data_IF_255593759413
#
_entry.id   IF_255593759413
#
_cell.length_a   1.000
_cell.length_b   1.000
_cell.length_c   1.000
_cell.angle_alpha   90.00
_cell.angle_beta   90.00
_cell.angle_gamma   90.00
#
_symmetry.space_group_name_H-M   'P 1'
#
loop_
_entity.id
_entity.type
_entity.pdbx_description
1 polymer ?
#
# COMPACT_ATOMS: atom_id res chain seq x y z
N UNK A 1 8.70 -20.44 -2.67
CA UNK A 1 7.70 -18.82 -2.99
C UNK A 1 7.66 -18.25 -1.71
N UNK A 2 8.43 -16.80 -2.50
CA UNK A 2 8.52 -15.52 -1.79
C UNK A 2 7.83 -14.79 -2.45
N UNK A 3 6.36 -14.30 -1.74
CA UNK A 3 5.62 -14.13 -1.77
C UNK A 3 5.60 -12.32 -1.14
N UNK A 4 6.18 -11.05 -1.70
CA UNK A 4 6.32 -10.02 -1.41
C UNK A 4 4.83 -9.06 -1.32
N UNK A 5 4.39 -8.47 -0.62
CA UNK A 5 3.43 -7.09 -0.80
C UNK A 5 3.81 -5.88 -0.96
N UNK A 6 3.05 -5.31 -1.83
CA UNK A 6 3.73 -3.64 -1.74
C UNK A 6 2.39 -2.81 -1.70
N UNK A 7 2.19 -2.23 -0.76
CA UNK A 7 1.36 -1.54 -0.82
C UNK A 7 1.75 0.21 -1.22
N UNK A 8 1.20 0.24 -2.62
CA UNK A 8 1.33 1.28 -3.39
C UNK A 8 0.54 2.25 -3.57
N UNK A 9 1.26 3.22 -2.67
CA UNK A 9 0.18 4.73 -1.86
C UNK A 9 -0.05 5.46 -3.30
N UNK A 10 -1.44 5.81 -3.16
CA UNK A 10 -2.28 6.32 -4.45
C UNK A 10 -1.55 7.42 -4.78
N UNK A 11 -1.11 8.43 -3.47
CA UNK A 11 0.07 9.73 -3.70
C UNK A 11 0.66 9.52 -4.46
N UNK A 12 1.43 7.83 -4.77
CA UNK A 12 2.49 7.95 -5.49
C UNK A 12 2.09 7.09 -6.97
N UNK A 13 0.92 6.60 -7.21
CA UNK A 13 0.69 6.09 -8.49
C UNK A 13 -0.19 7.41 -9.28
N UNK A 14 -1.03 8.80 -8.56
CA UNK A 14 -1.44 9.69 -8.90
C UNK A 14 -1.57 10.65 -7.71
N UNK A 15 -0.56 11.38 -7.61
CA UNK A 15 -0.85 12.31 -6.65
C UNK A 15 -1.54 13.73 -6.98
N UNK A 16 -1.65 14.18 -8.22
CA UNK A 16 -2.83 15.10 -8.49
C UNK A 16 -3.18 14.28 -10.05
N UNK A 17 -1.86 14.13 -11.24
CA UNK A 17 -3.08 13.35 -12.15
C UNK A 17 -1.97 11.66 -12.36
N UNK A 18 -2.10 11.06 -12.95
CA UNK A 18 -1.19 9.76 -13.01
C UNK A 18 -0.04 9.85 -13.40
N UNK A 19 1.02 9.72 -12.61
CA UNK A 19 2.35 9.65 -12.60
C UNK A 19 2.89 9.04 -13.70
N UNK A 20 3.17 9.11 -14.92
CA UNK A 20 3.60 8.24 -16.16
C UNK A 20 4.62 7.58 -15.73
N UNK A 21 5.87 8.75 -15.03
CA UNK A 21 6.99 8.89 -15.47
C UNK A 21 7.52 7.98 -14.29
N UNK A 22 6.78 8.03 -13.00
CA UNK A 22 7.19 7.29 -12.05
C UNK A 22 6.33 5.41 -12.47
N UNK A 23 5.09 5.26 -13.27
CA UNK A 23 4.84 4.06 -13.20
C UNK A 23 5.87 3.56 -14.57
N UNK A 24 6.25 4.26 -15.58
CA UNK A 24 7.39 3.83 -16.71
C UNK A 24 8.75 2.80 -15.56
N UNK A 25 9.08 3.74 -14.71
CA UNK A 25 10.44 3.32 -13.99
C UNK A 25 10.12 2.42 -13.27
N UNK A 26 8.75 2.45 -12.29
CA UNK A 26 8.66 1.58 -11.24
C UNK A 26 8.59 -0.09 -12.16
N UNK A 27 7.70 0.27 -13.23
CA UNK A 27 7.43 -1.33 -13.85
C UNK A 27 8.57 -1.84 -14.67
N UNK A 28 9.74 -0.71 -15.49
CA UNK A 28 10.73 -1.54 -15.62
C UNK A 28 11.61 -2.27 -14.55
N UNK A 29 11.38 -2.00 -13.64
CA UNK A 29 12.69 -2.14 -12.41
C UNK A 29 11.88 -3.12 -11.92
N UNK A 30 10.52 -3.10 -11.16
CA UNK A 30 10.03 -4.43 -10.98
C UNK A 30 9.75 -5.56 -11.73
N UNK A 31 10.18 -5.28 -13.54
CA UNK A 31 10.24 -6.43 -13.89
C UNK A 31 11.62 -7.07 -14.42
N UNK A 32 12.47 -5.84 -14.22
CA UNK A 32 13.99 -6.60 -13.89
C UNK A 32 14.07 -7.41 -12.89
N UNK A 33 13.78 -7.35 -11.62
CA UNK A 33 13.81 -7.45 -10.40
C UNK A 33 12.97 -9.27 -10.16
N UNK A 34 11.75 -9.22 -10.96
CA UNK A 34 11.13 -10.12 -11.29
C UNK A 34 11.82 -11.46 -12.33
N UNK A 35 12.17 -10.79 -13.30
CA UNK A 35 13.21 -12.09 -14.09
C UNK A 35 14.42 -12.31 -13.70
N UNK A 36 14.87 -11.95 -12.37
CA UNK A 36 16.01 -12.66 -11.35
C UNK A 36 16.13 -13.82 -11.11
N UNK A 37 14.69 -14.00 -10.69
CA UNK A 37 13.95 -15.56 -10.26
C UNK A 37 12.48 -15.64 -10.00
N UNK A 38 12.43 -16.75 -11.27
CA UNK A 38 10.48 -17.53 -11.52
C UNK A 38 10.29 -17.37 -10.88
N UNK A 39 10.48 -18.02 -9.35
CA UNK A 39 9.84 -18.33 -7.92
C UNK A 39 9.88 -16.83 -7.43
N UNK A 40 10.14 -15.30 -7.77
CA UNK A 40 9.34 -14.33 -6.78
C UNK A 40 7.74 -14.08 -6.93
N UNK A 41 7.19 -13.62 -6.40
CA UNK A 41 6.34 -12.70 -6.77
C UNK A 41 5.62 -11.84 -6.21
N UNK A 42 4.95 -10.78 -6.31
CA UNK A 42 4.22 -9.84 -5.98
C UNK A 42 3.22 -9.35 -6.14
N UNK A 43 2.56 -8.89 -5.06
CA UNK A 43 1.08 -8.60 -4.90
C UNK A 43 1.29 -7.10 -4.63
N UNK A 44 0.48 -6.82 -5.46
CA UNK A 44 0.02 -5.07 -5.56
C UNK A 44 -1.06 -4.44 -4.90
N UNK A 45 -0.90 -3.82 -4.08
CA UNK A 45 -1.81 -2.96 -3.85
C UNK A 45 -2.57 -1.64 -4.16
N UNK A 46 -3.28 -1.37 -4.48
CA UNK A 46 -3.55 0.06 -5.06
C UNK A 46 -4.19 0.66 -4.08
N UNK A 47 -3.85 2.40 -4.21
CA UNK A 47 -4.38 3.42 -3.26
C UNK A 47 -4.63 4.24 -4.11
N UNK A 48 -5.88 5.11 -3.61
CA UNK A 48 -6.82 5.86 -4.69
C UNK A 48 -6.30 7.31 -5.04
N UNK A 49 -5.76 7.55 -4.52
CA UNK A 49 -4.73 9.12 -4.61
C UNK A 49 -5.67 10.26 -5.13
N UNK A 50 -5.26 10.97 -6.10
CA UNK A 50 -5.80 12.30 -6.18
C UNK A 50 -7.36 12.11 -7.31
N UNK A 51 -7.69 11.11 -7.80
CA UNK A 51 -8.87 10.89 -7.84
C UNK A 51 -9.76 10.48 -6.95
N UNK A 52 -9.79 9.21 -5.80
CA UNK A 52 -10.13 9.69 -4.83
C UNK A 52 -10.60 10.81 -3.71
N UNK A 53 -9.42 11.66 -3.51
CA UNK A 53 -9.97 12.79 -2.91
C UNK A 53 -10.88 14.09 -3.84
N UNK A 54 -10.80 14.29 -5.17
CA UNK A 54 -10.88 14.92 -6.05
C UNK A 54 -12.28 14.82 -5.75
N UNK A 55 -12.86 13.30 -6.07
CA UNK A 55 -14.21 12.58 -6.30
C UNK A 55 -14.90 12.94 -4.95
N UNK A 56 -14.71 12.14 -3.85
CA UNK A 56 -15.13 12.68 -2.49
C UNK A 56 -15.16 14.38 -2.28
N UNK A 57 -14.70 14.59 -2.56
CA UNK A 57 -14.56 16.43 -2.16
C UNK A 57 -15.86 16.81 -2.76
N UNK A 58 -15.78 16.48 -4.54
CA UNK A 58 -16.96 16.91 -5.02
C UNK A 58 -18.07 16.64 -4.66
N UNK A 59 -18.38 15.21 -4.26
CA UNK A 59 -19.64 14.76 -3.90
C UNK A 59 -19.91 15.60 -2.29
N UNK A 60 -19.01 15.97 -1.71
CA UNK A 60 -19.36 16.73 -0.18
C UNK A 60 -19.71 18.12 -0.97
N UNK A 61 -19.73 18.63 -1.75
CA UNK A 61 -19.71 19.97 -2.38
C UNK A 61 -20.99 19.93 -2.75
N UNK A 62 -21.78 19.03 -3.62
CA UNK A 62 -23.09 18.99 -3.69
C UNK A 62 -24.22 18.46 -3.58
N UNK A 63 -23.56 17.41 -1.95
CA UNK A 63 -24.37 16.43 -1.44
C UNK A 63 -23.58 17.29 0.32
N UNK A 64 -23.89 17.94 0.50
CA UNK A 64 -24.00 18.09 2.05
C UNK A 64 -24.16 17.35 3.14
N UNK A 65 -23.62 16.94 3.67
CA UNK A 65 -24.11 15.64 4.94
C UNK A 65 -24.37 14.49 4.25
N UNK A 66 -23.95 14.07 3.38
CA UNK A 66 -23.61 12.64 2.92
C UNK A 66 -22.73 11.73 3.62
N UNK A 67 -23.42 10.80 3.98
CA UNK A 67 -22.89 9.48 4.84
C UNK A 67 -21.22 9.07 4.42
N UNK A 68 -20.78 9.14 4.86
CA UNK A 68 -19.32 8.38 5.06
C UNK A 68 -19.06 7.44 4.10
N UNK A 69 -19.77 6.33 4.26
CA UNK A 69 -19.67 5.20 3.61
C UNK A 69 -19.66 5.23 2.12
N UNK A 70 -20.60 5.98 1.31
CA UNK A 70 -20.41 6.53 0.17
C UNK A 70 -19.68 7.05 -0.21
N UNK A 71 -18.51 8.25 0.22
CA UNK A 71 -17.23 8.78 0.38
C UNK A 71 -16.09 7.42 0.18
N UNK A 72 -16.40 6.00 1.17
CA UNK A 72 -15.14 5.48 0.77
C UNK A 72 -15.76 4.71 0.21
N UNK A 73 -17.03 4.32 -0.55
CA UNK A 73 -17.31 3.66 -2.00
C UNK A 73 -16.18 4.35 -3.03
N UNK A 74 -16.49 5.77 -3.01
CA UNK A 74 -15.83 6.98 -4.15
C UNK A 74 -14.37 6.25 -4.34
N UNK A 75 -13.84 6.44 -2.82
CA UNK A 75 -12.47 5.99 -2.23
C UNK A 75 -11.64 4.53 -3.50
N UNK A 76 -12.70 3.55 -2.90
CA UNK A 76 -12.72 2.14 -3.94
C UNK A 76 -12.63 1.94 -4.62
N UNK A 77 -13.46 2.49 -4.97
CA UNK A 77 -13.17 2.63 -6.97
C UNK A 77 -12.78 3.51 -7.55
N UNK A 78 -11.67 4.68 -6.68
CA UNK A 78 -10.61 5.08 -7.49
C UNK A 78 -9.54 4.02 -7.27
N UNK A 79 -9.15 3.07 -6.31
CA UNK A 79 -8.49 2.40 -5.55
C UNK A 79 -8.36 1.26 -7.24
N UNK A 80 -9.86 0.75 -7.36
CA UNK A 80 -10.29 -0.07 -8.61
C UNK A 80 -9.39 0.44 -10.13
N UNK A 81 -9.81 1.56 -10.37
CA UNK A 81 -9.32 2.45 -11.59
C UNK A 81 -7.60 2.52 -11.55
N UNK A 82 -6.81 2.54 -10.51
CA UNK A 82 -5.40 2.74 -10.04
C UNK A 82 -5.12 1.54 -10.12
N UNK A 83 -5.50 0.69 -9.62
CA UNK A 83 -5.62 -0.87 -10.05
C UNK A 83 -5.32 -1.80 -10.77
N UNK A 84 -6.11 -1.23 -11.96
CA UNK A 84 -6.41 -1.76 -13.34
C UNK A 84 -5.68 -1.07 -14.18
N UNK A 85 -5.09 0.20 -13.74
CA UNK A 85 -4.51 1.18 -14.83
C UNK A 85 -3.02 0.01 -14.41
N UNK A 86 -2.53 -0.19 -13.43
CA UNK A 86 -1.01 -1.08 -12.82
C UNK A 86 -1.13 -2.46 -13.53
N UNK A 87 -2.29 -3.27 -13.28
CA UNK A 87 -2.65 -3.96 -14.03
C UNK A 87 -2.08 -4.62 -15.15
N UNK A 88 -2.60 -3.63 -16.19
CA UNK A 88 -2.23 -3.32 -17.27
C UNK A 88 -1.07 -3.54 -18.08
N UNK A 89 -0.24 -2.82 -17.02
CA UNK A 89 1.21 -2.73 -17.18
C UNK A 89 1.89 -3.80 -17.10
N UNK A 90 1.69 -5.01 -16.45
CA UNK A 90 1.93 -6.23 -15.76
C UNK A 90 1.21 -7.05 -16.44
N UNK A 91 0.47 -7.13 -17.66
CA UNK A 91 -0.40 -7.93 -18.38
C UNK A 91 0.23 -9.10 -18.75
N UNK A 92 1.19 -8.92 -19.12
CA UNK A 92 1.93 -10.51 -19.08
C UNK A 92 2.30 -11.68 -18.22
N UNK A 93 2.14 -10.75 -17.18
CA UNK A 93 2.35 -11.56 -15.77
C UNK A 93 1.90 -11.15 -14.85
N UNK A 94 0.48 -10.77 -15.08
CA UNK A 94 -0.66 -10.85 -14.12
C UNK A 94 -1.85 -11.50 -14.86
N UNK A 95 -1.70 -12.82 -15.14
CA UNK A 95 -3.29 -13.32 -15.43
C UNK A 95 -4.63 -12.91 -14.47
N UNK A 96 -4.05 -13.04 -13.73
CA UNK A 96 -5.68 -12.83 -12.65
C UNK A 96 -6.34 -12.03 -12.81
N UNK A 97 -7.17 -11.62 -12.10
CA UNK A 97 -8.34 -10.61 -12.23
C UNK A 97 -7.97 -9.33 -11.48
N UNK A 98 -8.13 -8.44 -11.46
CA UNK A 98 -8.26 -7.51 -10.19
C UNK A 98 -8.66 -7.87 -8.86
N UNK A 99 -8.18 -8.10 -7.47
CA UNK A 99 -8.43 -8.31 -6.39
C UNK A 99 -9.12 -6.92 -6.02
N UNK A 100 -10.99 -7.43 -6.27
CA UNK A 100 -11.49 -6.12 -4.99
C UNK A 100 -12.26 -7.30 -3.89
N UNK A 101 -11.58 -8.03 -2.98
CA UNK A 101 -12.07 -8.97 -2.30
C UNK A 101 -10.91 -9.79 -1.86
N UNK A 102 -10.32 -9.15 -0.96
CA UNK A 102 -9.14 -9.87 -0.60
C UNK A 102 -9.44 -11.16 0.18
N UNK A 103 -11.04 -11.70 0.49
CA UNK A 103 -11.39 -12.90 1.25
C UNK A 103 -11.70 -13.95 0.55
N UNK A 104 -12.09 -13.08 -0.83
CA UNK A 104 -12.51 -14.21 -1.68
C UNK A 104 -12.04 -15.57 -1.68
N UNK A 105 -12.54 -16.99 -2.03
CA UNK A 105 -12.19 -18.06 -2.38
C UNK A 105 -11.69 -18.63 -3.58
N UNK A 106 -12.20 -17.06 -4.81
CA UNK A 106 -11.19 -17.68 -6.06
C UNK A 106 -10.52 -17.00 -6.72
N UNK A 107 -9.61 -15.93 -5.65
CA UNK A 107 -8.60 -15.69 -6.09
C UNK A 107 -7.40 -16.57 -6.23
N UNK A 108 -6.70 -16.54 -7.79
CA UNK A 108 -5.84 -17.32 -8.03
C UNK A 108 -4.56 -16.42 -7.88
N UNK A 109 -3.56 -17.42 -8.32
CA UNK A 109 -2.33 -16.13 -8.15
C UNK A 109 -1.01 -16.66 -8.61
N UNK A 110 -1.28 -17.30 -10.25
CA UNK A 110 -0.92 -17.38 -11.41
C UNK A 110 0.13 -17.36 -12.01
N UNK A 111 -0.06 -15.76 -12.14
CA UNK A 111 1.31 -15.11 -12.87
C UNK A 111 2.32 -14.56 -11.66
N UNK A 112 3.49 -14.27 -11.74
CA UNK A 112 4.61 -13.48 -11.04
C UNK A 112 4.09 -12.14 -10.09
N UNK A 113 2.52 -11.74 -10.87
CA UNK A 113 2.36 -10.51 -10.10
C UNK A 113 0.86 -10.65 -10.16
N UNK A 114 -0.09 -10.14 -9.10
CA UNK A 114 -0.64 -9.44 -8.49
C UNK A 114 -1.31 -8.63 -8.28
N UNK A 115 -2.81 -8.40 -9.02
CA UNK A 115 -2.87 -6.76 -8.64
C UNK A 115 -4.40 -6.66 -7.81
N UNK A 116 -4.10 -5.62 -6.23
CA UNK A 116 -6.00 -5.70 -5.81
C UNK A 116 -5.73 -3.60 -5.63
N UNK A 117 -7.20 -3.67 -5.31
CA UNK A 117 -7.74 -2.39 -4.83
C UNK A 117 -8.44 -2.84 -3.56
N UNK A 118 -8.87 -1.76 -3.00
CA UNK A 118 -9.54 -1.72 -1.68
C UNK A 118 -10.68 -2.38 -2.02
N UNK A 119 -11.14 -3.09 -0.44
CA UNK A 119 -12.40 -3.95 -0.98
C UNK A 119 -13.54 -3.41 -0.42
N UNK A 120 -13.81 -2.81 0.82
CA UNK A 120 -14.92 -2.15 1.35
C UNK A 120 -15.10 -1.28 2.27
N UNK A 121 -15.41 -0.22 2.84
CA UNK A 121 -16.01 0.64 3.48
C UNK A 121 -15.56 0.14 5.17
N UNK A 122 -14.46 1.34 5.84
CA UNK A 122 -13.69 0.97 6.96
C UNK A 122 -12.81 0.13 7.06
N UNK A 123 -12.53 -0.43 5.47
CA UNK A 123 -11.23 -0.90 5.55
C UNK A 123 -10.28 -0.29 4.83
N UNK A 124 -8.70 0.13 5.30
CA UNK A 124 -7.54 0.50 4.44
C UNK A 124 -7.17 0.01 3.24
N UNK A 125 -6.58 -0.21 2.48
CA UNK A 125 -5.32 -0.99 1.22
C UNK A 125 -4.30 -1.52 2.47
N UNK A 126 -4.04 -0.76 3.39
CA UNK A 126 -3.29 -1.18 4.10
C UNK A 126 -3.31 -2.38 4.88
N UNK A 127 -4.74 -2.69 5.38
CA UNK A 127 -5.52 -3.92 5.83
C UNK A 127 -5.81 -5.46 4.73
N UNK A 128 -6.24 -4.45 3.32
CA UNK A 128 -6.23 -5.35 2.28
C UNK A 128 -4.69 -5.98 1.86
N UNK A 129 -3.46 -5.28 2.12
CA UNK A 129 -1.94 -5.77 2.15
C UNK A 129 -1.34 -6.80 2.87
N UNK A 130 -2.63 -6.97 3.94
CA UNK A 130 -2.21 -7.59 5.30
C UNK A 130 -2.70 -8.84 5.25
N UNK A 131 -4.12 -9.06 4.50
CA UNK A 131 -5.12 -9.90 4.14
C UNK A 131 -4.90 -10.82 2.98
N UNK A 132 -3.93 -10.11 1.96
CA UNK A 132 -3.28 -10.83 1.19
C UNK A 132 -2.26 -11.55 1.14
N UNK A 133 -1.58 -10.69 2.02
CA UNK A 133 0.32 -11.35 2.56
C UNK A 133 -0.28 -12.76 3.65
N UNK A 134 -0.99 -12.56 4.70
CA UNK A 134 -1.60 -13.93 5.19
C UNK A 134 -2.16 -14.73 4.29
N UNK A 135 -2.65 -14.50 3.43
CA UNK A 135 -3.85 -15.78 2.22
C UNK A 135 -2.13 -16.41 1.36
N UNK A 136 -1.23 -16.19 0.83
CA UNK A 136 -0.51 -16.00 0.25
C UNK A 136 0.98 -16.54 1.01
N UNK A 137 1.11 -16.25 2.03
CA UNK A 137 2.08 -16.46 3.05
C UNK A 137 3.41 -15.39 3.10
N UNK A 138 3.03 -14.51 2.50
CA UNK A 138 4.24 -13.36 2.35
C UNK A 138 4.29 -12.74 3.71
N UNK A 139 5.42 -12.66 4.13
CA UNK A 139 5.92 -11.95 5.67
C UNK A 139 6.63 -10.81 5.99
N UNK A 140 6.49 -10.51 4.20
CA UNK A 140 7.13 -8.47 3.78
C UNK A 140 6.00 -7.79 3.19
N UNK A 141 5.62 -6.80 3.96
CA UNK A 141 4.61 -6.16 3.44
C UNK A 141 5.89 -4.52 3.21
N UNK A 142 5.46 -3.67 2.22
CA UNK A 142 6.27 -2.48 1.76
C UNK A 142 5.39 -1.43 1.39
N UNK A 143 5.19 -1.16 2.26
CA UNK A 143 4.48 0.66 2.36
C UNK A 143 4.84 1.69 1.32
N UNK A 144 4.94 1.95 0.78
CA UNK A 144 5.30 2.50 -0.91
C UNK A 144 4.42 3.93 -0.15
N UNK A 145 4.65 5.12 -0.06
CA UNK A 145 3.81 6.22 0.54
C UNK A 145 4.95 7.92 -0.10
N UNK A 146 4.41 8.44 0.29
CA UNK A 146 4.78 9.81 0.55
C UNK A 146 6.07 10.40 1.22
N UNK A 147 6.42 9.47 2.33
CA UNK A 147 6.82 10.23 3.55
C UNK A 147 8.35 8.87 3.39
N UNK A 148 9.56 9.45 4.27
CA UNK A 148 10.30 9.12 3.85
C UNK A 148 10.85 7.68 4.91
N UNK A 149 10.47 7.62 6.04
CA UNK A 149 10.01 6.91 7.18
C UNK A 149 9.28 7.32 8.23
N UNK A 150 8.78 6.52 9.43
CA UNK A 150 8.38 7.39 10.62
C UNK A 150 9.02 7.38 11.27
N UNK A 151 8.14 8.60 12.09
CA UNK A 151 8.89 9.49 13.14
C UNK A 151 8.43 9.76 14.50
N UNK A 152 8.84 9.96 15.41
CA UNK A 152 8.19 9.53 16.93
C UNK A 152 7.30 10.28 16.96
N UNK A 153 6.67 11.47 15.93
CA UNK A 153 5.29 12.29 16.10
C UNK A 153 5.76 13.32 14.99
N UNK A 154 4.04 13.81 13.87
CA UNK A 154 4.13 14.63 13.03
C UNK A 154 5.43 15.41 12.77
N UNK A 155 5.97 15.36 11.68
CA UNK A 155 7.05 16.30 11.70
C UNK A 155 7.04 17.66 11.58
N UNK A 156 5.80 17.96 11.02
CA UNK A 156 5.32 18.73 10.20
C UNK A 156 4.46 19.58 11.58
N UNK A 157 4.41 19.09 12.64
CA UNK A 157 3.54 19.54 13.93
C UNK A 157 4.69 19.93 15.13
N UNK A 158 5.86 18.86 15.31
CA UNK A 158 6.73 18.88 16.27
C UNK A 158 8.28 18.59 15.09
N UNK A 159 8.72 19.91 15.25
CA UNK A 159 10.33 20.10 14.39
C UNK A 159 11.67 19.03 15.38
N UNK A 160 11.23 18.40 17.30
CA UNK A 160 11.98 17.80 17.48
C UNK A 160 12.07 16.47 16.88
N UNK A 161 10.64 16.32 16.46
CA UNK A 161 10.03 14.37 15.69
C UNK A 161 11.45 14.04 15.01
N UNK A 162 11.77 12.69 16.03
CA UNK A 162 12.90 12.00 15.16
C UNK A 162 12.74 10.91 14.15
N UNK A 163 13.46 10.49 12.94
CA UNK A 163 12.94 9.41 11.93
C UNK A 163 13.31 8.15 13.02
N UNK A 164 12.61 7.12 12.78
CA UNK A 164 13.24 5.90 13.32
C UNK A 164 13.64 5.18 12.08
N UNK A 165 14.38 4.33 12.34
CA UNK A 165 14.61 3.27 11.50
C UNK A 165 14.45 1.99 11.72
N UNK A 166 14.20 1.26 13.19
CA UNK A 166 13.60 0.24 13.62
C UNK A 166 12.86 0.45 14.87
N UNK A 167 11.47 -0.09 14.10
CA UNK A 167 10.84 -0.20 15.56
C UNK A 167 9.40 -1.47 15.73
N UNK A 168 9.75 -1.69 17.37
CA UNK A 168 9.19 -2.67 18.25
C UNK A 168 7.02 -2.64 17.33
N UNK A 169 6.73 -3.82 17.21
CA UNK A 169 5.00 -3.74 16.71
C UNK A 169 4.29 -2.59 17.92
N UNK A 170 5.06 -3.50 19.40
CA UNK A 170 4.20 -2.14 20.11
C UNK A 170 4.42 -0.94 20.58
N UNK A 171 6.12 -0.20 20.26
CA UNK A 171 6.01 0.71 20.26
C UNK A 171 5.33 1.72 18.95
N UNK A 172 5.26 0.91 18.37
CA UNK A 172 4.86 1.38 16.74
C UNK A 172 3.32 1.47 17.16
N UNK A 173 2.46 0.62 17.50
CA UNK A 173 1.21 1.03 17.85
C UNK A 173 0.93 2.08 19.01
N UNK A 174 1.97 2.42 19.96
CA UNK A 174 1.61 3.56 20.79
C UNK A 174 2.02 4.89 19.92
N UNK A 175 2.28 4.64 19.02
CA UNK A 175 2.44 5.88 18.25
C UNK A 175 0.99 6.52 17.34
N UNK A 176 0.55 5.14 16.47
CA UNK A 176 -0.30 5.35 15.62
C UNK A 176 -1.63 5.02 16.46
N UNK A 177 -1.59 4.59 17.53
CA UNK A 177 -3.01 3.72 18.02
C UNK A 177 -3.72 2.16 17.91
N UNK A 178 -4.85 2.07 18.10
CA UNK A 178 -5.30 0.56 17.86
C UNK A 178 -6.27 0.90 16.95
N UNK A 179 -7.35 1.89 16.95
CA UNK A 179 -8.36 2.38 16.26
C UNK A 179 -8.15 3.29 15.12
N UNK A 180 -8.72 2.46 14.27
CA UNK A 180 -9.29 3.50 12.98
C UNK A 180 -9.92 4.85 13.56
N UNK A 181 -9.38 5.55 12.52
CA UNK A 181 -10.47 6.83 13.05
C UNK A 181 -9.91 7.59 11.23
N UNK A 182 -11.41 8.48 10.87
CA UNK A 182 -11.57 8.56 9.62
C UNK A 182 -10.71 10.03 9.36
N UNK A 183 -10.08 10.08 8.30
CA UNK A 183 -9.09 10.88 8.10
C UNK A 183 -7.80 10.97 8.62
N UNK A 184 -7.44 10.37 9.70
CA UNK A 184 -6.30 10.36 10.57
C UNK A 184 -5.05 9.52 9.51
N UNK A 185 -4.25 10.20 8.88
CA UNK A 185 -3.09 9.71 7.93
C UNK A 185 -2.08 9.32 9.37
N UNK A 186 -1.82 7.83 9.22
CA UNK A 186 -1.22 7.34 9.51
C UNK A 186 0.04 6.42 8.75
N UNK A 187 0.89 6.46 9.38
CA UNK A 187 2.32 5.87 8.33
C UNK A 187 1.88 4.11 7.74
N UNK A 188 0.99 3.49 8.69
CA UNK A 188 0.85 2.36 8.56
C UNK A 188 -0.53 2.32 9.34
N UNK A 189 -1.61 1.54 8.95
CA UNK A 189 -3.41 1.45 9.37
C UNK A 189 -2.83 0.74 10.59
N UNK A 190 -4.06 1.50 11.97
CA UNK A 190 -4.10 0.58 13.16
C UNK A 190 -4.43 -0.59 13.62
N UNK A 191 -5.19 -1.02 12.55
CA UNK A 191 -5.88 -1.75 12.53
C UNK A 191 -5.49 -2.89 11.76
N UNK A 192 -4.76 -2.52 10.51
CA UNK A 192 -3.79 -3.41 10.08
C UNK A 192 -2.21 -3.87 10.51
N UNK A 193 -2.05 -3.00 11.46
CA UNK A 193 -0.62 -2.67 12.48
C UNK A 193 -0.90 -4.26 13.31
N UNK A 194 -1.79 -3.98 14.06
CA UNK A 194 -2.85 -4.94 14.87
C UNK A 194 -2.39 -6.60 14.51
N UNK A 195 -3.41 -6.21 13.02
CA UNK A 195 -2.82 -7.84 12.69
C UNK A 195 -1.64 -8.21 12.49
N UNK A 196 -1.04 -7.62 11.55
CA UNK A 196 0.73 -8.07 11.29
C UNK A 196 1.54 -8.43 11.83
N UNK A 197 1.50 -7.86 13.11
CA UNK A 197 2.11 -8.14 14.58
C UNK A 197 1.33 -9.58 15.02
N UNK A 198 -0.06 -9.53 14.53
CA UNK A 198 -0.15 -11.39 15.36
C UNK A 198 0.02 -12.26 14.40
N UNK A 199 0.56 -11.98 13.06
CA UNK A 199 0.99 -12.90 12.36
C UNK A 199 2.30 -12.99 12.15
N UNK A 200 3.22 -12.43 13.23
CA UNK A 200 4.57 -12.17 13.03
C UNK A 200 4.74 -11.38 11.49
N UNK A 201 4.18 -10.47 11.15
CA UNK A 201 4.78 -9.83 9.61
C UNK A 201 5.82 -8.75 9.63
N UNK A 202 6.38 -8.29 8.70
CA UNK A 202 7.11 -7.19 9.24
C UNK A 202 7.12 -5.68 8.30
N UNK A 203 7.34 -5.02 8.61
CA UNK A 203 6.10 -3.89 7.54
C UNK A 203 7.47 -3.15 7.23
N UNK A 204 7.82 -2.44 6.26
CA UNK A 204 8.95 -1.34 5.43
C UNK A 204 8.01 -0.41 5.24
N UNK A 205 8.18 0.90 5.63
CA UNK A 205 7.43 2.70 5.17
C UNK A 205 8.81 2.92 4.54
N UNK A 206 8.52 3.01 3.76
CA UNK A 206 9.78 4.03 2.72
C UNK A 206 8.82 4.96 1.53
N UNK A 207 9.81 5.66 0.96
CA UNK A 207 9.17 7.30 0.29
C UNK A 207 9.53 6.09 -1.45
N UNK A 208 7.39 6.02 -1.90
CA UNK A 208 7.66 5.02 -2.96
C UNK A 208 8.64 5.99 -4.28
N UNK A 209 8.39 6.90 -4.61
CA UNK A 209 9.18 7.76 -5.85
C UNK A 209 10.59 7.24 -5.45
N UNK A 210 11.49 6.39 -4.60
CA UNK A 210 12.64 6.12 -4.73
C UNK A 210 12.71 4.93 -5.06
N UNK A 211 12.38 4.72 -6.41
CA UNK A 211 12.49 3.06 -6.83
C UNK A 211 13.73 2.53 -6.59
N UNK A 212 14.97 2.76 -6.67
CA UNK A 212 16.06 1.89 -6.66
C UNK A 212 16.14 2.06 -5.10
N UNK A 213 15.55 2.74 -4.45
CA UNK A 213 15.36 2.51 -2.54
C UNK A 213 14.43 1.32 -2.47
N UNK A 214 13.29 0.97 -3.20
CA UNK A 214 12.29 -0.23 -3.20
C UNK A 214 12.96 -1.41 -3.62
N UNK A 215 13.50 -1.37 -4.92
CA UNK A 215 14.61 -2.59 -5.01
C UNK A 215 15.63 -2.72 -4.07
N UNK A 216 16.19 -2.50 -3.77
CA UNK A 216 17.12 -2.49 -2.28
C UNK A 216 16.22 -3.24 -1.37
N UNK A 217 15.33 -2.91 -0.86
CA UNK A 217 14.20 -3.36 0.21
C UNK A 217 13.78 -4.89 -0.48
N UNK A 218 13.68 -4.76 -1.57
CA UNK A 218 12.96 -6.53 -2.47
C UNK A 218 14.65 -7.48 -2.25
N UNK A 219 15.57 -6.88 -2.47
CA UNK A 219 16.67 -7.76 -2.09
C UNK A 219 17.54 -8.05 -1.00
N UNK A 220 16.42 -7.32 0.17
CA UNK A 220 17.16 -7.51 1.47
C UNK A 220 18.92 -6.59 1.34
N UNK A 221 18.72 -5.70 0.68
CA UNK A 221 19.72 -4.72 0.54
C UNK A 221 19.60 -3.35 1.78
N UNK A 222 20.57 -2.67 2.07
CA UNK A 222 20.77 -1.70 3.00
C UNK A 222 19.47 -0.75 2.40
N UNK A 223 18.84 0.15 2.62
CA UNK A 223 17.60 0.96 2.37
C UNK A 223 17.61 1.85 3.59
N UNK A 224 16.48 3.28 2.46
CA UNK A 224 16.50 4.06 3.55
C UNK A 224 14.44 3.99 3.92
N UNK A 225 14.24 3.64 5.05
CA UNK A 225 12.59 3.64 5.43
C UNK A 225 12.93 3.49 7.26
N UNK A 226 11.30 2.70 7.22
CA UNK A 226 11.61 2.35 8.64
C UNK A 226 11.00 1.11 8.54
N UNK A 227 11.94 0.03 9.52
CA UNK A 227 11.24 -1.31 9.63
C UNK A 227 10.58 -1.85 10.46
N UNK A 228 9.13 -2.08 10.45
CA UNK A 228 8.40 -2.25 11.77
C UNK A 228 8.37 -3.74 11.87
N UNK A 229 8.74 -4.68 13.12
CA UNK A 229 8.59 -6.05 13.51
C UNK A 229 9.31 -6.60 14.61
#
# INVERSE_FOLDING_TARGET
MSVTVISLGGSIIAPDSVDIDFLKAFSKELRAYLKEDASRKVILVCGGGAPARIYQQAAKAVAPGIDSTYLDWIGIRATHLNGQLVRTLFADICSDQLVIDPTSKDIEFKGQVLVAGGWKPGFSSDNDAVLLAERFGGKLIINLSNIEKVYTDDPRKNPQAKPIDTISWEDFRKIVGDDWVPGKNTPFDPVASKKAASLGMQVVCSKGTQIQNTMAILRGQPFVGTTIG
#
